data_IF_878900725846
#
_entry.id   IF_878900725846
#
_cell.length_a   1.000
_cell.length_b   1.000
_cell.length_c   1.000
_cell.angle_alpha   90.00
_cell.angle_beta   90.00
_cell.angle_gamma   90.00
#
_symmetry.space_group_name_H-M   'P 1'
#
loop_
_entity.id
_entity.type
_entity.pdbx_description
1 polymer ?
#
# COMPACT_ATOMS: atom_id res chain seq x y z
N UNK A 1 -4.60 -38.17 26.43
CA UNK A 1 -5.28 -38.01 25.22
C UNK A 1 -5.53 -37.18 24.77
N UNK A 2 -4.59 -36.55 23.64
CA UNK A 2 -5.52 -35.12 23.08
C UNK A 2 -6.18 -35.85 21.96
N UNK A 3 -7.67 -35.57 21.99
CA UNK A 3 -8.55 -35.66 20.82
C UNK A 3 -7.55 -35.27 19.39
N UNK A 4 -7.67 -35.75 18.61
CA UNK A 4 -7.06 -35.72 16.85
C UNK A 4 -8.41 -34.22 16.50
N UNK A 5 -8.81 -33.19 17.01
CA UNK A 5 -9.50 -32.31 16.47
C UNK A 5 -9.37 -32.38 15.16
N UNK A 6 -9.99 -32.85 14.40
CA UNK A 6 -10.69 -32.56 13.19
C UNK A 6 -11.07 -31.74 12.38
N UNK A 7 -10.94 -31.40 10.93
CA UNK A 7 -11.09 -30.34 10.49
C UNK A 7 -13.15 -30.11 9.95
N UNK A 8 -13.66 -30.07 10.92
CA UNK A 8 -14.98 -29.70 11.23
C UNK A 8 -15.72 -27.97 11.05
N UNK A 9 -17.28 -27.75 11.06
CA UNK A 9 -17.59 -26.41 10.89
C UNK A 9 -17.12 -25.61 12.19
N UNK A 10 -16.51 -26.48 13.30
CA UNK A 10 -16.36 -25.55 14.73
C UNK A 10 -14.63 -25.15 14.25
N UNK A 11 -14.04 -25.90 13.49
CA UNK A 11 -12.94 -24.62 13.19
C UNK A 11 -13.22 -23.82 11.91
N UNK A 12 -13.33 -23.73 11.02
CA UNK A 12 -14.31 -22.98 9.97
C UNK A 12 -14.64 -21.79 10.87
N UNK A 13 -15.68 -21.88 11.82
CA UNK A 13 -16.18 -20.78 12.43
C UNK A 13 -14.70 -20.20 13.30
N UNK A 14 -13.72 -21.04 13.90
CA UNK A 14 -12.84 -20.08 14.60
C UNK A 14 -11.91 -19.29 13.86
N UNK A 15 -11.60 -19.93 12.49
CA UNK A 15 -10.57 -19.70 11.76
C UNK A 15 -11.66 -17.90 11.00
N UNK A 16 -13.12 -17.79 10.87
CA UNK A 16 -13.86 -16.73 10.54
C UNK A 16 -13.44 -15.70 11.35
N UNK A 17 -14.11 -15.69 12.94
CA UNK A 17 -13.84 -15.25 13.94
C UNK A 17 -12.59 -14.65 13.75
N UNK A 18 -11.28 -15.17 13.71
CA UNK A 18 -9.81 -15.03 13.30
C UNK A 18 -9.65 -13.39 12.88
N UNK A 19 -10.09 -14.08 10.92
CA UNK A 19 -10.13 -13.16 10.47
C UNK A 19 -10.65 -11.92 10.99
N UNK A 20 -12.05 -12.10 10.87
CA UNK A 20 -13.01 -10.73 11.49
C UNK A 20 -11.86 -9.94 12.60
N UNK A 21 -11.57 -10.58 13.59
CA UNK A 21 -11.02 -9.92 14.34
C UNK A 21 -9.80 -9.85 13.89
N UNK A 22 -9.32 -9.66 12.87
CA UNK A 22 -7.63 -9.32 12.45
C UNK A 22 -8.38 -7.90 11.28
N UNK A 23 -9.16 -7.77 11.07
CA UNK A 23 -10.00 -6.71 10.39
C UNK A 23 -10.11 -6.59 8.66
N UNK A 24 -9.99 -8.15 8.32
CA UNK A 24 -10.04 -8.26 7.25
C UNK A 24 -11.58 -8.56 6.68
N UNK A 25 -11.88 -7.99 5.68
CA UNK A 25 -13.11 -7.55 5.39
C UNK A 25 -14.29 -8.85 5.09
N UNK A 26 -15.30 -9.15 5.73
CA UNK A 26 -16.00 -10.23 4.85
C UNK A 26 -16.21 -11.07 3.66
N UNK A 27 -16.39 -10.18 3.00
CA UNK A 27 -15.69 -10.64 1.07
C UNK A 27 -14.77 -11.27 1.02
N UNK A 28 -13.64 -10.82 1.75
CA UNK A 28 -12.28 -11.38 1.59
C UNK A 28 -12.13 -12.84 1.93
N UNK A 29 -13.25 -12.86 3.63
CA UNK A 29 -13.11 -13.75 4.55
C UNK A 29 -13.94 -14.81 4.19
N UNK A 30 -15.26 -14.94 3.71
CA UNK A 30 -15.70 -15.52 2.72
C UNK A 30 -14.64 -16.54 1.65
N UNK A 31 -14.27 -15.90 0.71
CA UNK A 31 -13.46 -16.12 -0.33
C UNK A 31 -12.15 -16.88 0.26
N UNK A 32 -11.41 -16.55 1.12
CA UNK A 32 -10.60 -17.11 1.77
C UNK A 32 -11.39 -18.66 2.40
N UNK A 33 -12.52 -19.02 3.12
CA UNK A 33 -12.82 -20.10 3.47
C UNK A 33 -13.27 -21.10 2.61
N UNK A 34 -13.69 -20.32 1.66
CA UNK A 34 -14.43 -21.09 0.84
C UNK A 34 -12.98 -22.00 -0.03
N UNK A 35 -12.18 -21.27 -0.56
CA UNK A 35 -10.98 -21.74 -1.49
C UNK A 35 -10.00 -22.59 -0.38
N UNK A 36 -10.34 -22.47 1.29
CA UNK A 36 -9.47 -23.53 2.31
C UNK A 36 -10.28 -24.51 2.12
N UNK A 37 -12.02 -24.73 2.00
CA UNK A 37 -12.90 -26.03 1.97
C UNK A 37 -12.38 -26.30 0.85
N UNK A 38 -11.92 -25.90 -0.84
CA UNK A 38 -12.19 -26.81 -1.64
C UNK A 38 -10.14 -27.26 -1.32
N UNK A 39 -9.66 -26.67 -1.31
CA UNK A 39 -7.72 -26.94 -0.85
C UNK A 39 -7.93 -28.25 0.39
N UNK A 40 -8.72 -28.24 0.87
CA UNK A 40 -8.92 -29.46 2.19
C UNK A 40 -9.62 -30.36 1.88
N UNK A 41 -10.51 -30.59 0.94
CA UNK A 41 -10.73 -31.32 0.15
C UNK A 41 -10.01 -32.64 -0.77
N UNK A 42 -9.78 -31.31 -1.66
CA UNK A 42 -8.72 -31.75 -2.92
C UNK A 42 -7.70 -32.42 -2.09
N UNK A 43 -7.37 -31.76 -1.74
CA UNK A 43 -5.37 -32.44 -1.25
C UNK A 43 -5.80 -33.33 0.11
N UNK A 44 -6.92 -33.36 0.50
CA UNK A 44 -7.35 -34.42 1.87
C UNK A 44 -6.51 -33.97 2.96
N UNK A 45 -6.63 -32.81 3.06
CA UNK A 45 -6.05 -32.95 4.28
C UNK A 45 -6.89 -32.88 5.75
N UNK A 46 -5.75 -33.70 7.15
CA UNK A 46 -6.86 -34.25 8.05
C UNK A 46 -6.15 -33.53 9.27
N UNK A 47 -5.76 -32.58 9.52
CA UNK A 47 -4.58 -31.95 10.53
C UNK A 47 -4.74 -30.92 10.19
N UNK A 48 -5.49 -29.83 11.48
CA UNK A 48 -6.17 -28.65 11.60
C UNK A 48 -4.49 -27.50 10.77
N UNK A 49 -3.83 -28.06 11.95
CA UNK A 49 -2.29 -27.47 11.33
C UNK A 49 -1.67 -27.41 9.94
N UNK A 50 -2.22 -28.24 9.46
CA UNK A 50 -1.82 -28.75 7.58
C UNK A 50 -2.77 -27.49 6.92
N UNK A 51 -4.67 -27.31 7.42
CA UNK A 51 -5.28 -26.21 7.01
C UNK A 51 -4.95 -25.26 7.29
N UNK A 52 -3.85 -25.00 8.45
CA UNK A 52 -4.06 -23.30 8.64
C UNK A 52 -2.43 -23.31 7.77
N UNK A 53 -1.83 -23.72 7.46
CA UNK A 53 -0.51 -23.14 6.61
C UNK A 53 -1.26 -23.31 5.11
N UNK A 54 -1.91 -24.13 4.68
CA UNK A 54 -2.80 -23.83 3.80
C UNK A 54 -3.98 -22.79 3.36
N UNK A 55 -4.19 -22.11 4.68
CA UNK A 55 -5.24 -20.39 4.94
C UNK A 55 -3.87 -19.52 4.63
N UNK A 56 -2.79 -19.90 5.21
CA UNK A 56 -1.10 -18.75 5.22
C UNK A 56 -0.98 -18.67 3.97
N UNK A 57 -1.04 -19.71 2.83
CA UNK A 57 -0.92 -20.04 1.99
C UNK A 57 -1.81 -18.97 0.65
N UNK A 58 -2.95 -19.23 0.96
CA UNK A 58 -3.65 -18.22 0.51
C UNK A 58 -3.93 -17.28 0.78
N UNK A 59 -3.60 -16.76 1.45
CA UNK A 59 -4.02 -15.38 2.08
C UNK A 59 -2.33 -14.88 1.10
N UNK A 60 -1.32 -15.39 1.27
CA UNK A 60 -0.08 -15.03 1.26
C UNK A 60 -0.23 -14.52 -0.83
N UNK A 61 -1.37 -15.56 -1.62
CA UNK A 61 -1.21 -15.59 -2.68
C UNK A 61 -2.13 -14.39 -2.94
N UNK A 62 -3.24 -13.86 -2.42
CA UNK A 62 -4.36 -13.17 -2.35
C UNK A 62 -3.20 -11.79 -2.17
N UNK A 63 -1.92 -11.75 -1.67
CA UNK A 63 -1.50 -10.45 -1.57
C UNK A 63 -0.30 -10.32 -2.33
N UNK A 64 -0.08 -11.13 -3.40
CA UNK A 64 1.08 -11.04 -3.80
C UNK A 64 0.78 -10.30 -5.22
N UNK A 65 1.60 -9.48 -5.51
CA UNK A 65 0.99 -8.47 -6.56
C UNK A 65 1.29 -9.03 -7.85
N UNK A 66 0.32 -9.01 -8.58
CA UNK A 66 0.17 -9.33 -9.56
C UNK A 66 1.31 -8.79 -10.85
N UNK A 67 1.96 -8.37 -10.32
CA UNK A 67 3.42 -7.46 -10.88
C UNK A 67 4.67 -7.43 -9.97
N UNK A 68 5.76 -7.37 -10.26
CA UNK A 68 6.88 -7.39 -9.42
C UNK A 68 6.84 -5.87 -8.77
N UNK A 69 6.87 -5.25 -7.84
CA UNK A 69 6.62 -4.30 -7.07
C UNK A 69 7.51 -2.94 -8.14
N UNK A 70 9.05 -3.29 -8.45
CA UNK A 70 9.75 -2.70 -9.62
C UNK A 70 10.65 -3.28 -10.05
N UNK A 71 10.23 -4.02 -11.41
CA UNK A 71 10.96 -4.67 -12.35
C UNK A 71 12.34 -4.26 -12.47
N UNK A 72 12.80 -3.34 -12.00
CA UNK A 72 14.30 -2.52 -12.21
C UNK A 72 14.45 -1.93 -13.71
N UNK A 73 13.68 -2.12 -14.33
CA UNK A 73 13.42 -1.31 -15.91
C UNK A 73 12.64 -0.34 -15.95
N UNK A 74 11.33 -0.21 -15.77
CA UNK A 74 10.54 0.88 -15.56
C UNK A 74 10.59 1.88 -14.84
N UNK A 75 9.36 2.89 -15.47
CA UNK A 75 9.45 4.31 -14.54
C UNK A 75 8.26 3.84 -14.14
N UNK A 76 8.41 4.34 -12.44
CA UNK A 76 7.36 4.07 -11.65
C UNK A 76 6.91 5.55 -11.31
N UNK A 77 5.98 5.62 -10.72
CA UNK A 77 4.40 6.09 -10.02
C UNK A 77 4.15 5.48 -8.51
N UNK A 78 4.93 6.03 -7.14
CA UNK A 78 4.38 5.16 -6.30
C UNK A 78 3.66 6.18 -5.46
N UNK A 79 2.40 5.91 -4.75
CA UNK A 79 1.58 6.52 -3.80
C UNK A 79 2.02 5.74 -1.87
N UNK A 80 2.50 6.31 -1.49
CA UNK A 80 2.70 6.07 -0.18
C UNK A 80 1.35 6.19 0.72
N UNK A 81 0.41 4.99 0.85
CA UNK A 81 -0.55 5.35 1.66
C UNK A 81 -0.56 4.90 3.47
N UNK A 82 -0.93 5.50 4.20
CA UNK A 82 -1.46 4.32 5.64
C UNK A 82 -1.50 6.08 6.40
N UNK A 83 -1.80 5.59 7.91
CA UNK A 83 -2.41 6.45 8.74
C UNK A 83 -1.34 7.63 8.92
N UNK A 84 -1.59 8.34 10.05
CA UNK A 84 -0.80 9.56 10.60
C UNK A 84 0.22 9.15 11.99
N UNK A 85 1.12 9.21 11.45
CA UNK A 85 2.43 8.63 12.55
C UNK A 85 3.23 7.63 12.55
N UNK A 86 2.52 6.50 11.11
CA UNK A 86 3.21 5.14 10.80
C UNK A 86 4.35 5.27 10.13
N UNK A 87 4.85 6.65 9.63
CA UNK A 87 6.33 6.74 9.35
C UNK A 87 6.27 7.10 7.58
N UNK A 88 5.37 7.54 7.41
CA UNK A 88 4.59 7.50 5.53
C UNK A 88 6.10 8.65 5.09
N UNK A 89 5.78 9.74 5.79
CA UNK A 89 7.25 10.87 4.69
C UNK A 89 8.52 10.61 4.85
N UNK A 90 8.68 10.02 6.24
CA UNK A 90 10.38 9.32 6.86
C UNK A 90 10.59 7.88 5.50
N UNK A 91 9.71 7.10 5.34
CA UNK A 91 9.47 5.98 4.58
C UNK A 91 9.89 6.66 3.28
N UNK A 92 9.36 7.57 2.54
CA UNK A 92 9.36 8.08 1.07
C UNK A 92 10.53 8.61 1.12
N UNK A 93 11.21 9.60 1.93
CA UNK A 93 12.88 10.33 2.18
C UNK A 93 13.47 9.34 1.88
N UNK A 94 13.35 8.14 2.52
CA UNK A 94 14.36 7.09 2.84
C UNK A 94 14.21 5.86 1.30
N UNK A 95 13.24 5.84 0.36
CA UNK A 95 13.03 5.57 -0.60
C UNK A 95 13.59 5.81 -1.27
N UNK A 96 13.36 7.59 -1.53
CA UNK A 96 13.60 8.61 -3.02
C UNK A 96 15.43 8.44 -2.36
N UNK A 97 16.49 8.36 -1.15
CA UNK A 97 17.68 8.32 -1.45
C UNK A 97 18.41 6.95 -1.75
N UNK A 98 17.52 5.81 -1.48
CA UNK A 98 17.75 4.81 -2.08
C UNK A 98 17.70 4.21 -3.59
N UNK A 99 16.49 5.08 -3.98
CA UNK A 99 16.69 4.87 -5.85
C UNK A 99 17.88 5.95 -6.33
N UNK A 100 17.81 7.03 -6.12
CA UNK A 100 18.78 8.11 -6.26
C UNK A 100 20.52 7.66 -6.08
N UNK A 101 20.73 6.82 -5.24
CA UNK A 101 21.65 6.44 -5.04
C UNK A 101 22.23 4.99 -5.81
N UNK A 102 21.14 4.74 -6.51
CA UNK A 102 20.86 3.78 -7.67
C UNK A 102 20.93 4.25 -9.04
N UNK A 103 21.12 5.37 -8.93
CA UNK A 103 21.12 6.13 -10.35
C UNK A 103 20.14 6.64 -10.88
N UNK A 104 19.17 6.42 -10.04
CA UNK A 104 17.46 6.96 -10.98
C UNK A 104 17.37 8.50 -10.30
N UNK A 105 16.84 8.58 -11.63
CA UNK A 105 15.81 10.04 -11.50
C UNK A 105 14.37 10.25 -10.61
N UNK A 106 14.54 11.02 -9.56
CA UNK A 106 13.62 10.84 -8.33
C UNK A 106 12.76 12.33 -8.43
N UNK A 107 11.67 12.06 -8.14
CA UNK A 107 10.72 13.38 -8.29
C UNK A 107 9.77 13.22 -6.59
N UNK A 108 9.90 13.74 -5.92
CA UNK A 108 8.85 14.08 -4.83
C UNK A 108 7.75 14.98 -5.29
N UNK A 109 6.63 14.40 -4.34
CA UNK A 109 5.37 15.27 -4.17
C UNK A 109 4.70 15.24 -3.02
N UNK A 110 4.27 16.43 -2.44
CA UNK A 110 4.12 16.53 -1.10
C UNK A 110 2.71 17.01 -1.06
N UNK A 111 1.84 15.69 -1.16
CA UNK A 111 0.44 15.76 -1.43
C UNK A 111 -0.11 15.36 0.10
N UNK A 112 0.54 15.27 1.14
CA UNK A 112 -0.11 16.13 2.23
C UNK A 112 -0.20 17.12 2.48
N UNK A 113 -1.15 18.22 1.86
CA UNK A 113 -1.37 19.59 1.87
C UNK A 113 -2.01 19.84 3.01
N UNK A 114 -2.80 19.00 4.04
CA UNK A 114 -3.46 19.51 5.05
C UNK A 114 -2.32 19.93 6.65
N UNK A 115 -1.06 19.15 6.64
CA UNK A 115 -0.14 19.46 7.41
C UNK A 115 0.97 20.31 6.69
N UNK A 116 1.41 21.24 7.16
CA UNK A 116 2.34 22.44 6.86
C UNK A 116 3.69 21.13 7.49
N UNK A 117 3.72 21.24 8.39
CA UNK A 117 4.80 20.50 8.84
C UNK A 117 5.30 19.34 8.03
N UNK A 118 4.06 18.44 7.63
CA UNK A 118 4.36 17.04 6.32
C UNK A 118 5.33 18.07 5.23
N UNK A 119 4.96 18.46 4.70
CA UNK A 119 5.25 19.15 3.39
C UNK A 119 6.78 20.27 3.73
N UNK A 120 6.93 20.29 4.68
CA UNK A 120 8.51 20.84 5.16
C UNK A 120 9.20 19.90 5.43
N UNK A 121 8.90 18.80 6.28
CA UNK A 121 9.73 17.38 6.50
C UNK A 121 9.80 16.46 5.32
N UNK A 122 9.15 16.81 4.27
CA UNK A 122 9.47 16.24 3.17
C UNK A 122 10.30 16.87 2.16
N UNK A 123 10.32 18.38 2.17
CA UNK A 123 11.56 19.34 1.70
C UNK A 123 12.51 19.02 2.77
N UNK A 124 12.64 18.65 3.86
CA UNK A 124 14.59 18.53 4.39
C UNK A 124 14.26 17.22 4.02
N UNK A 125 13.83 16.13 3.74
CA UNK A 125 14.17 14.81 3.14
C UNK A 125 14.65 15.17 1.78
N UNK A 126 14.05 15.93 1.07
CA UNK A 126 14.40 15.94 -0.54
C UNK A 126 15.89 16.29 -0.30
N UNK A 127 15.94 17.29 0.35
CA UNK A 127 17.35 18.08 0.07
C UNK A 127 18.57 17.41 0.67
N UNK A 128 18.14 16.66 1.75
CA UNK A 128 19.39 15.07 1.62
C UNK A 128 19.41 14.42 1.05
N UNK A 129 18.19 13.93 0.44
CA UNK A 129 18.80 13.09 -1.22
C UNK A 129 19.21 13.27 -2.26
N UNK A 130 18.98 14.43 -2.22
CA UNK A 130 19.38 15.39 -3.46
C UNK A 130 18.35 14.92 -4.77
N UNK A 131 17.07 15.20 -4.26
CA UNK A 131 16.16 14.63 -4.78
C UNK A 131 14.84 16.34 -5.43
N UNK A 132 14.35 16.57 -6.48
CA UNK A 132 13.56 17.84 -6.60
C UNK A 132 12.24 17.41 -5.84
N UNK A 133 11.37 18.16 -5.13
CA UNK A 133 10.13 18.00 -4.87
C UNK A 133 9.22 19.64 -5.71
N UNK A 134 8.11 18.52 -5.39
CA UNK A 134 6.97 19.34 -6.17
C UNK A 134 5.66 19.69 -4.59
N UNK A 135 5.67 20.91 -4.25
CA UNK A 135 4.59 20.92 -3.70
C UNK A 135 4.16 22.52 -3.52
N UNK A 136 2.71 22.55 -3.10
CA UNK A 136 2.15 23.53 -3.11
C UNK A 136 1.69 24.41 -1.97
N UNK A 137 0.89 25.18 -1.56
CA UNK A 137 0.37 26.29 -0.29
C UNK A 137 -0.10 25.15 0.70
N UNK A 138 0.10 25.41 1.53
CA UNK A 138 -0.77 25.05 3.26
C UNK A 138 -2.51 24.87 2.23
N UNK A 139 -3.40 23.48 2.11
CA UNK A 139 -4.77 23.53 1.98
C UNK A 139 -4.91 23.47 0.62
N UNK A 140 -3.97 23.74 -0.31
CA UNK A 140 -4.22 23.10 -1.58
C UNK A 140 -4.55 21.78 -2.00
N UNK A 141 -4.83 21.71 -3.41
CA UNK A 141 -5.93 20.23 -3.65
C UNK A 141 -4.50 19.36 -3.51
N UNK A 142 -5.08 18.03 -3.41
CA UNK A 142 -3.94 16.76 -3.48
C UNK A 142 -3.59 16.77 -4.62
N UNK A 143 -4.67 16.43 -5.17
CA UNK A 143 -4.32 15.75 -6.82
C UNK A 143 -4.05 16.96 -7.68
N UNK A 144 -3.86 18.46 -7.37
CA UNK A 144 -3.20 19.21 -8.24
C UNK A 144 -1.86 19.27 -7.38
N UNK A 145 -1.34 18.75 -6.61
CA UNK A 145 0.29 18.69 -6.17
C UNK A 145 0.53 17.52 -7.32
N UNK A 146 -0.14 16.31 -7.39
CA UNK A 146 -0.17 14.82 -8.08
C UNK A 146 0.40 15.22 -9.42
N UNK A 147 -0.86 15.63 -10.03
CA UNK A 147 -0.62 16.61 -11.49
C UNK A 147 0.22 17.30 -12.02
N UNK A 148 1.06 18.30 -11.08
CA UNK A 148 2.02 19.22 -11.59
C UNK A 148 3.32 18.20 -11.25
N UNK A 149 3.41 17.08 -10.63
CA UNK A 149 4.22 16.20 -10.15
C UNK A 149 4.56 15.35 -11.40
N UNK A 150 3.15 15.05 -11.64
CA UNK A 150 3.49 13.62 -12.56
C UNK A 150 3.63 14.69 -14.12
N UNK A 151 3.16 15.53 -14.34
CA UNK A 151 3.39 16.62 -15.73
C UNK A 151 5.32 16.87 -15.49
N UNK A 152 5.97 16.85 -14.59
CA UNK A 152 7.12 17.57 -14.58
C UNK A 152 7.78 16.34 -14.61
N UNK A 153 7.57 14.99 -13.62
CA UNK A 153 8.15 13.75 -14.42
C UNK A 153 7.78 13.57 -15.84
N UNK A 154 7.06 13.53 -16.16
CA UNK A 154 6.25 13.45 -17.93
C UNK A 154 7.72 13.96 -18.56
N UNK A 155 7.54 15.10 -18.49
CA UNK A 155 8.10 16.30 -19.34
C UNK A 155 9.74 16.34 -19.39
N UNK A 156 10.31 15.80 -17.65
CA UNK A 156 11.97 15.19 -17.67
C UNK A 156 11.96 14.03 -17.80
N UNK A 157 11.31 12.66 -18.10
CA UNK A 157 11.13 12.04 -18.76
C UNK A 157 12.11 11.00 -16.84
N UNK A 158 11.56 11.37 -15.99
CA UNK A 158 12.57 10.75 -15.11
C UNK A 158 11.91 8.99 -14.66
N UNK A 159 12.44 8.80 -13.77
CA UNK A 159 12.77 7.48 -13.79
C UNK A 159 11.25 7.14 -12.46
N UNK A 160 11.10 8.31 -11.62
CA UNK A 160 10.06 7.65 -10.58
C UNK A 160 9.72 8.89 -9.48
N UNK A 161 8.45 8.54 -9.70
CA UNK A 161 7.69 9.55 -9.00
C UNK A 161 6.92 9.29 -7.27
N UNK A 162 7.15 9.66 -6.30
CA UNK A 162 6.95 9.39 -5.19
C UNK A 162 6.07 10.64 -4.17
N UNK A 163 4.74 10.10 -4.16
CA UNK A 163 3.89 10.80 -3.41
C UNK A 163 4.00 10.77 -2.37
N UNK A 164 3.87 11.73 -1.03
CA UNK A 164 3.50 11.58 0.45
C UNK A 164 1.92 11.77 -0.02
N UNK A 165 1.15 11.18 0.93
CA UNK A 165 -0.21 11.59 0.87
C UNK A 165 -0.65 11.58 2.84
N UNK A 166 -1.65 12.29 2.60
CA UNK A 166 -2.64 12.45 3.90
C UNK A 166 -2.72 10.88 4.75
N UNK A 167 -3.33 10.88 5.78
CA UNK A 167 -3.20 9.77 6.66
C UNK A 167 -4.03 9.66 7.84
N UNK A 168 -5.29 10.89 7.37
CA UNK A 168 -6.52 10.79 8.41
C UNK A 168 -7.27 9.77 8.30
N UNK A 169 -7.24 9.08 9.22
CA UNK A 169 -8.18 7.71 10.18
C UNK A 169 -9.31 8.00 10.28
N UNK A 170 -9.83 9.04 11.18
CA UNK A 170 -11.11 9.61 11.61
C UNK A 170 -11.90 10.11 10.44
N UNK A 171 -11.86 10.56 9.19
CA UNK A 171 -12.16 10.49 8.19
C UNK A 171 -12.17 10.06 6.89
N UNK A 172 -12.21 8.43 7.05
CA UNK A 172 -11.80 7.15 6.12
C UNK A 172 -12.52 7.58 4.96
N UNK A 173 -13.68 8.09 4.17
CA UNK A 173 -14.87 8.42 3.35
C UNK A 173 -13.89 9.30 2.50
N UNK A 174 -13.51 10.50 3.24
CA UNK A 174 -13.21 11.56 2.37
C UNK A 174 -11.41 11.30 2.16
N UNK A 175 -10.41 10.88 2.86
CA UNK A 175 -9.71 10.21 2.73
C UNK A 175 -9.73 9.13 0.70
N UNK A 176 -10.54 8.42 1.52
CA UNK A 176 -10.51 7.18 0.19
C UNK A 176 -10.55 8.33 -1.45
N UNK A 177 -11.87 8.82 -0.79
CA UNK A 177 -12.34 10.16 -2.43
C UNK A 177 -10.77 10.38 -2.55
N UNK A 178 -9.96 11.36 -1.84
CA UNK A 178 -8.84 12.04 -2.44
C UNK A 178 -7.94 11.19 -2.87
N UNK A 179 -7.65 10.06 -2.39
CA UNK A 179 -6.73 8.83 -2.68
C UNK A 179 -7.24 8.48 -4.48
N UNK A 180 -8.23 8.16 -4.60
CA UNK A 180 -9.10 8.52 -5.77
C UNK A 180 -9.10 9.05 -6.82
N UNK A 181 -9.16 10.35 -6.27
CA UNK A 181 -9.18 11.81 -6.98
C UNK A 181 -7.55 11.53 -7.71
N UNK A 182 -6.58 11.61 -6.70
CA UNK A 182 -5.03 11.41 -7.10
C UNK A 182 -4.69 10.32 -8.07
N UNK A 183 -5.44 9.35 -7.96
CA UNK A 183 -5.74 7.57 -8.81
C UNK A 183 -5.62 7.89 -10.08
N UNK A 184 -7.32 8.77 -10.57
CA UNK A 184 -7.59 9.39 -11.50
C UNK A 184 -6.61 10.33 -12.20
N UNK A 185 -6.20 11.07 -11.96
CA UNK A 185 -5.33 12.19 -12.28
C UNK A 185 -3.73 11.22 -12.67
N UNK A 186 -3.41 10.48 -11.67
CA UNK A 186 -2.00 9.33 -12.54
C UNK A 186 -2.92 8.40 -13.67
N UNK A 187 -4.06 8.39 -13.77
CA UNK A 187 -4.25 6.69 -15.01
C UNK A 187 -4.39 8.12 -15.95
N UNK A 188 -4.63 9.31 -16.21
CA UNK A 188 -4.85 9.80 -16.99
C UNK A 188 -3.02 9.54 -18.23
N UNK A 189 -2.15 9.59 -17.17
CA UNK A 189 -0.74 9.80 -17.79
C UNK A 189 -0.46 8.53 -17.72
N UNK A 190 0.11 7.95 -19.09
CA UNK A 190 0.15 6.69 -19.37
C UNK A 190 1.92 6.03 -18.90
N UNK A 191 1.84 6.00 -17.36
CA UNK A 191 2.63 5.36 -16.21
C UNK A 191 2.87 4.45 -15.58
N UNK A 192 3.22 3.18 -15.90
CA UNK A 192 3.00 2.01 -14.72
C UNK A 192 3.09 2.51 -13.34
N UNK A 193 2.06 2.26 -13.06
CA UNK A 193 1.94 2.54 -11.08
C UNK A 193 2.03 1.66 -10.42
N UNK A 194 2.71 2.00 -9.15
CA UNK A 194 2.40 0.69 -8.14
C UNK A 194 1.95 1.75 -6.31
N UNK A 195 0.99 0.91 -5.93
CA UNK A 195 0.78 1.22 -4.63
C UNK A 195 1.60 1.13 -3.39
N UNK A 196 1.84 1.79 -2.63
CA UNK A 196 2.61 0.94 -1.81
C UNK A 196 1.86 1.41 -0.30
N UNK A 197 1.59 0.34 0.49
CA UNK A 197 0.34 0.32 1.54
C UNK A 197 1.59 0.50 2.63
N UNK A 198 1.66 0.89 3.71
CA UNK A 198 2.38 0.86 5.29
C UNK A 198 1.50 0.01 5.66
N UNK A 199 1.33 -1.13 6.95
CA UNK A 199 0.35 -1.87 7.59
C UNK A 199 0.66 -1.03 8.36
N UNK A 200 -0.92 -0.97 8.87
CA UNK A 200 -1.26 -0.29 10.12
C UNK A 200 -0.74 -1.01 11.25
N UNK A 201 0.29 -0.98 12.38
CA UNK A 201 -0.10 -1.53 13.37
C UNK A 201 -0.67 -0.97 14.32
N UNK A 202 -2.31 -1.46 14.42
CA UNK A 202 -2.88 -1.19 15.63
C UNK A 202 -2.07 -1.97 16.88
N UNK A 203 -1.79 -1.08 17.74
CA UNK A 203 -1.58 -1.48 19.57
C UNK A 203 -2.85 -1.62 19.94
#
# INVERSE_FOLDING_TARGET
>A
MYKRQGIDDEFYEELEEALIMADVGMAITDKLLSGLRDAVAEKKIKERSEARKELISLLADLMRPEKPFLDGTNRAVIMVVGVNGVGKTTSLGKIAAYYKNQGRDVVLAAADTFRAAAAEQLTVWAERAGVPIIKHGEGADPAAVVFDAAASFKARNRDMLLCDTAGRLHNKKNLMNELEKMRRVLDREPVSYTHLTLPTTSR
#
